data_IF_341613178317
#
_entry.id   IF_341613178317
#
_cell.length_a   1.000
_cell.length_b   1.000
_cell.length_c   1.000
_cell.angle_alpha   90.00
_cell.angle_beta   90.00
_cell.angle_gamma   90.00
#
_symmetry.space_group_name_H-M   'P 1'
#
loop_
_entity.id
_entity.type
_entity.pdbx_description
1 polymer ?
#
# COMPACT_ATOMS: atom_id res chain seq x y z
N UNK A 1 -3.99 9.85 -20.70
CA UNK A 1 -4.98 7.98 -20.03
C UNK A 1 -3.39 7.75 -19.73
N UNK A 2 -3.43 7.02 -18.89
CA UNK A 2 -2.72 6.09 -18.03
C UNK A 2 -2.91 4.95 -17.59
N UNK A 3 -2.75 3.88 -17.75
CA UNK A 3 -3.49 2.57 -17.15
C UNK A 3 -2.40 2.05 -16.41
N UNK A 4 -2.70 1.75 -15.19
CA UNK A 4 -1.29 1.45 -14.55
C UNK A 4 -0.98 -0.46 -14.66
N UNK A 5 0.11 -1.19 -14.61
CA UNK A 5 -0.35 -2.63 -13.98
C UNK A 5 -1.24 -2.86 -13.22
N UNK A 6 -1.81 -3.59 -13.04
CA UNK A 6 -2.28 -4.86 -12.12
C UNK A 6 -2.66 -6.22 -12.00
N UNK A 7 -2.87 -6.70 -11.18
CA UNK A 7 -3.44 -7.86 -11.12
C UNK A 7 -4.72 -7.58 -10.22
N UNK A 8 -5.57 -9.12 -10.73
CA UNK A 8 -7.09 -9.26 -10.52
C UNK A 8 -7.08 -10.54 -9.47
N UNK A 9 -7.49 -10.40 -8.18
CA UNK A 9 -8.20 -11.41 -7.33
C UNK A 9 -9.20 -11.66 -6.99
N UNK A 10 -9.81 -12.81 -6.54
CA UNK A 10 -10.94 -12.98 -5.91
C UNK A 10 -12.39 -13.06 -7.07
N UNK A 11 -13.36 -13.10 -6.82
CA UNK A 11 -14.30 -13.31 -7.71
C UNK A 11 -14.65 -12.37 -8.92
N UNK A 12 -14.50 -12.39 -10.05
CA UNK A 12 -14.44 -11.35 -11.12
C UNK A 12 -16.01 -10.40 -10.85
N UNK A 13 -16.81 -11.28 -10.95
CA UNK A 13 -18.57 -10.50 -10.62
C UNK A 13 -18.79 -10.02 -9.44
N UNK A 14 -17.59 -9.93 -8.08
CA UNK A 14 -17.93 -9.69 -7.36
C UNK A 14 -17.79 -7.75 -6.55
N UNK A 15 -18.25 -7.46 -5.49
CA UNK A 15 -18.18 -5.93 -5.67
C UNK A 15 -16.59 -5.61 -5.29
N UNK A 16 -16.08 -4.41 -6.31
CA UNK A 16 -15.10 -4.16 -6.73
C UNK A 16 -14.20 -3.34 -5.12
N UNK A 17 -13.04 -3.95 -4.90
CA UNK A 17 -11.70 -3.20 -4.23
C UNK A 17 -10.40 -3.12 -4.84
N UNK A 18 -10.28 -2.40 -4.72
CA UNK A 18 -9.09 -1.22 -4.89
C UNK A 18 -7.59 -1.45 -4.06
N UNK A 19 -6.78 -2.49 -4.51
CA UNK A 19 -5.90 -2.18 -3.68
C UNK A 19 -4.20 -1.38 -3.65
N UNK A 20 -3.86 -0.62 -2.53
CA UNK A 20 -2.87 0.23 -3.05
C UNK A 20 -1.72 0.24 -2.19
N UNK A 21 -0.70 -0.29 -3.05
CA UNK A 21 0.59 -0.37 -1.91
C UNK A 21 1.40 0.90 -1.63
N UNK A 22 2.25 0.19 -0.65
CA UNK A 22 3.09 1.26 0.18
C UNK A 22 4.37 1.63 -0.86
N UNK A 23 5.55 1.98 -0.18
CA UNK A 23 6.92 2.81 -0.80
C UNK A 23 7.54 1.02 -1.20
N UNK A 24 7.81 1.15 -1.88
CA UNK A 24 9.31 -0.46 -2.70
C UNK A 24 8.37 -1.70 -2.89
N UNK A 25 7.10 -1.57 -2.98
CA UNK A 25 5.97 -2.74 -2.95
C UNK A 25 5.64 -2.77 -4.35
N UNK A 26 4.39 -3.89 -4.53
CA UNK A 26 3.52 -3.92 -6.05
C UNK A 26 2.22 -4.80 -5.14
N UNK A 27 1.75 -4.32 -6.36
CA UNK A 27 0.20 -5.14 -6.02
C UNK A 27 0.02 -6.14 -5.77
N UNK A 28 0.68 -7.38 -6.30
CA UNK A 28 0.70 -9.08 -5.88
C UNK A 28 0.84 -9.04 -4.48
N UNK A 29 1.11 -8.44 -3.60
CA UNK A 29 1.54 -8.62 -2.07
C UNK A 29 -0.40 -8.70 -1.72
N UNK A 30 -1.09 -7.97 -2.16
CA UNK A 30 -2.81 -8.23 -1.70
C UNK A 30 -2.86 -9.72 -1.89
N UNK A 31 -2.57 -10.21 -2.79
CA UNK A 31 -3.07 -11.53 -3.42
C UNK A 31 -3.28 -12.62 -2.41
N UNK A 32 -2.70 -13.09 -1.16
CA UNK A 32 -3.17 -13.88 -0.12
C UNK A 32 -4.46 -12.57 0.61
N UNK A 33 -4.18 -11.72 1.14
CA UNK A 33 -5.44 -11.09 1.51
C UNK A 33 -6.57 -10.94 0.93
N UNK A 34 -6.80 -10.95 -0.72
CA UNK A 34 -7.93 -11.20 -1.18
C UNK A 34 -8.36 -12.12 -1.53
N UNK A 35 -7.26 -13.35 -2.00
CA UNK A 35 -7.90 -14.72 -1.98
C UNK A 35 -8.47 -15.66 -0.54
N UNK A 36 -7.72 -14.88 0.76
CA UNK A 36 -7.94 -15.87 1.33
C UNK A 36 -8.72 -15.37 2.77
N UNK A 37 -8.92 -14.19 2.51
CA UNK A 37 -9.95 -12.43 3.26
C UNK A 37 -11.00 -12.05 2.91
N UNK A 38 -11.01 -12.01 1.40
CA UNK A 38 -12.36 -11.84 1.06
C UNK A 38 -12.85 -11.90 -0.31
N UNK A 39 -12.19 -13.65 -0.73
CA UNK A 39 -12.36 -14.21 -2.03
C UNK A 39 -13.95 -13.95 -2.86
N UNK A 40 -14.78 -13.67 -2.06
CA UNK A 40 -16.23 -13.18 -2.93
C UNK A 40 -15.95 -11.57 -3.83
N UNK A 41 -14.73 -11.16 -3.39
CA UNK A 41 -14.82 -9.45 -4.02
C UNK A 41 -13.78 -10.11 -5.23
N UNK A 42 -14.08 -8.78 -6.00
CA UNK A 42 -13.09 -9.06 -7.12
C UNK A 42 -12.32 -7.13 -6.72
N UNK A 43 -10.63 -7.84 -6.42
CA UNK A 43 -9.40 -7.16 -6.14
C UNK A 43 -9.09 -6.42 -7.23
N UNK A 44 -8.87 -5.32 -7.67
CA UNK A 44 -7.73 -4.87 -8.40
C UNK A 44 -6.65 -4.48 -7.75
N UNK A 45 -5.43 -5.12 -7.85
CA UNK A 45 -4.17 -4.83 -6.81
C UNK A 45 -3.61 -3.75 -7.98
N UNK A 46 -3.22 -2.71 -7.94
CA UNK A 46 -1.93 -2.11 -8.93
C UNK A 46 -1.04 -1.70 -8.49
N UNK A 47 0.49 -1.74 -9.39
CA UNK A 47 1.41 -1.78 -9.32
C UNK A 47 1.15 0.11 -9.41
N UNK A 48 1.85 1.12 -8.44
CA UNK A 48 1.72 2.27 -8.38
C UNK A 48 3.10 2.83 -9.46
N UNK A 49 2.97 3.82 -10.12
CA UNK A 49 3.81 4.45 -11.32
C UNK A 49 5.03 4.37 -10.70
N UNK A 50 6.15 4.09 -10.86
CA UNK A 50 7.90 3.51 -10.29
C UNK A 50 7.64 2.50 -10.06
N UNK A 51 6.68 1.68 -10.29
CA UNK A 51 6.83 0.35 -9.15
C UNK A 51 6.20 -1.01 -10.10
N UNK A 52 6.67 -2.03 -9.80
CA UNK A 52 6.27 -3.10 -10.71
C UNK A 52 6.49 -3.24 -12.31
N UNK A 53 5.63 -3.30 -12.60
CA UNK A 53 5.42 -3.70 -14.16
C UNK A 53 4.64 -2.31 -14.77
N UNK A 54 4.45 -1.22 -13.66
CA UNK A 54 3.76 0.28 -14.33
C UNK A 54 4.87 1.03 -14.82
N UNK A 55 4.73 1.99 -15.47
CA UNK A 55 5.35 3.26 -16.18
C UNK A 55 6.76 3.64 -15.07
N UNK A 56 7.77 3.62 -15.43
CA UNK A 56 8.57 4.42 -14.48
C UNK A 56 8.85 5.62 -15.07
N UNK A 57 8.04 6.29 -15.72
CA UNK A 57 8.49 7.73 -16.39
C UNK A 57 7.39 8.93 -15.17
N UNK A 58 8.22 9.87 -14.95
CA UNK A 58 7.83 10.84 -13.65
C UNK A 58 6.13 11.35 -14.06
N UNK A 59 5.73 12.56 -13.55
CA UNK A 59 6.44 12.96 -12.25
C UNK A 59 5.32 11.83 -11.35
N UNK A 60 6.04 11.87 -10.13
CA UNK A 60 5.53 10.35 -8.86
C UNK A 60 4.65 11.05 -7.84
N UNK A 61 3.79 11.96 -7.93
CA UNK A 61 3.18 13.15 -7.07
C UNK A 61 2.45 12.78 -7.10
N UNK A 62 1.51 12.30 -5.54
CA UNK A 62 0.70 11.55 -4.93
C UNK A 62 -0.93 12.19 -6.51
N UNK A 63 -0.63 13.63 -6.73
CA UNK A 63 -1.75 13.71 -7.50
C UNK A 63 -1.60 13.47 -8.90
N UNK A 64 -0.50 12.80 -9.35
CA UNK A 64 -0.58 12.13 -10.54
C UNK A 64 -0.77 10.64 -10.43
N UNK A 65 -0.45 10.24 -9.00
CA UNK A 65 -0.74 8.40 -8.42
C UNK A 65 -2.61 8.79 -8.31
N UNK A 66 -3.02 9.53 -8.12
CA UNK A 66 -4.96 9.49 -8.27
C UNK A 66 -5.21 9.68 -9.53
N UNK A 67 -4.44 10.53 -10.51
CA UNK A 67 -4.88 10.30 -11.82
C UNK A 67 -4.98 8.88 -12.29
N UNK A 68 -3.68 8.37 -12.42
CA UNK A 68 -3.24 6.82 -12.79
C UNK A 68 -4.42 6.02 -11.94
N UNK A 69 -4.70 5.98 -10.75
CA UNK A 69 -5.85 4.72 -10.25
C UNK A 69 -7.31 5.62 -10.86
N UNK A 70 -7.48 6.91 -11.25
CA UNK A 70 -8.81 7.11 -11.75
C UNK A 70 -9.09 6.36 -13.42
N UNK A 71 -7.75 6.75 -14.12
CA UNK A 71 -7.85 6.43 -15.50
C UNK A 71 -7.60 4.84 -15.38
N UNK A 72 -6.88 3.52 -14.39
CA UNK A 72 -7.34 2.63 -14.26
C UNK A 72 -8.66 2.00 -14.26
N UNK A 73 -9.37 2.65 -12.67
CA UNK A 73 -10.49 2.48 -12.51
C UNK A 73 -11.72 2.51 -13.77
N UNK A 74 -11.35 3.52 -14.46
CA UNK A 74 -12.19 3.76 -15.82
C UNK A 74 -11.94 2.59 -16.73
N UNK A 75 -10.39 2.14 -16.69
CA UNK A 75 -10.24 1.05 -17.86
C UNK A 75 -10.68 0.02 -17.89
N UNK A 76 -10.59 -0.71 -16.47
CA UNK A 76 -11.06 -1.83 -15.70
C UNK A 76 -12.93 -1.62 -15.80
N UNK A 77 -13.55 -0.55 -15.74
CA UNK A 77 -14.73 -0.62 -16.05
C UNK A 77 -15.58 -0.27 -14.57
N UNK A 78 -14.80 0.34 -13.55
CA UNK A 78 -15.06 0.06 -12.09
C UNK A 78 -15.51 1.57 -11.91
N UNK A 79 -16.57 2.06 -11.55
CA UNK A 79 -17.33 3.25 -11.07
C UNK A 79 -16.72 3.95 -9.77
N UNK A 80 -16.85 2.62 -9.02
CA UNK A 80 -16.87 2.69 -7.03
C UNK A 80 -16.25 1.95 -6.89
N UNK A 81 -15.45 1.65 -5.88
CA UNK A 81 -14.79 0.72 -5.13
C UNK A 81 -14.47 0.83 -3.89
N UNK A 82 -14.71 -0.75 -2.62
CA UNK A 82 -14.00 0.16 -1.80
C UNK A 82 -12.51 0.15 -1.71
N UNK A 83 -11.52 0.78 -0.93
CA UNK A 83 -10.27 1.03 -0.94
C UNK A 83 -9.49 0.54 0.17
N UNK A 84 -8.75 -0.26 -0.05
CA UNK A 84 -7.75 -1.09 0.70
C UNK A 84 -6.38 -0.89 0.69
N UNK A 85 -5.64 0.31 1.41
CA UNK A 85 -4.62 0.75 1.26
C UNK A 85 -2.82 0.51 2.69
N UNK A 86 -1.81 0.68 2.09
CA UNK A 86 -1.10 0.26 3.48
C UNK A 86 0.16 1.13 2.91
N UNK A 87 0.61 1.49 4.20
CA UNK A 87 1.41 2.73 4.32
C UNK A 87 1.18 3.99 3.19
N UNK A 88 2.57 4.21 1.99
CA UNK A 88 1.92 5.27 1.60
C UNK A 88 0.52 4.68 0.85
N UNK A 89 0.42 3.45 0.02
CA UNK A 89 -0.99 3.64 -0.55
C UNK A 89 -2.32 4.77 0.49
N UNK A 90 -1.66 4.70 2.08
CA UNK A 90 -2.88 5.52 2.36
C UNK A 90 -2.69 7.14 2.31
N UNK A 91 -1.83 7.09 1.88
CA UNK A 91 -1.54 9.08 1.52
C UNK A 91 -2.54 9.16 -0.34
N UNK A 92 -1.88 8.26 -0.81
CA UNK A 92 -2.29 8.12 -2.08
C UNK A 92 -4.21 8.30 -2.07
N UNK A 93 -4.84 6.96 -1.16
CA UNK A 93 -5.98 6.75 -0.62
C UNK A 93 -6.48 7.94 0.10
N UNK A 94 -6.52 8.93 0.30
CA UNK A 94 -6.58 9.92 1.04
C UNK A 94 -7.24 11.13 0.07
N UNK A 95 -6.23 11.24 -0.43
CA UNK A 95 -6.06 12.02 -2.04
C UNK A 95 -7.18 11.70 -3.04
N UNK A 96 -7.45 10.65 -2.69
CA UNK A 96 -7.82 9.96 -4.04
C UNK A 96 -9.41 10.09 -3.73
N UNK A 97 -9.77 10.06 -2.30
CA UNK A 97 -11.14 10.30 -1.91
C UNK A 97 -11.23 12.10 -1.64
N UNK A 98 -10.26 12.70 -1.76
CA UNK A 98 -10.20 14.01 -1.67
C UNK A 98 -10.68 14.52 -2.94
N UNK A 99 -10.16 13.98 -4.34
CA UNK A 99 -10.31 14.49 -5.42
C UNK A 99 -11.60 13.72 -5.79
N UNK A 100 -11.87 12.63 -5.99
CA UNK A 100 -12.95 11.89 -6.57
C UNK A 100 -13.77 11.34 -5.19
N UNK A 101 -14.21 11.83 -4.85
CA UNK A 101 -15.34 11.01 -3.42
C UNK A 101 -15.82 10.07 -4.13
N UNK A 102 -16.64 9.81 -5.32
CA UNK A 102 -17.71 8.96 -5.88
C UNK A 102 -17.20 7.69 -5.97
N UNK A 103 -15.50 7.70 -6.31
CA UNK A 103 -15.09 6.47 -6.66
C UNK A 103 -14.92 5.89 -5.43
N UNK A 104 -14.37 5.86 -4.32
CA UNK A 104 -14.64 5.63 -2.72
C UNK A 104 -15.87 5.29 -2.22
N UNK A 105 -16.05 4.00 -1.90
CA UNK A 105 -17.40 3.58 -1.44
C UNK A 105 -16.93 3.83 0.50
N UNK A 106 -15.84 2.55 0.59
CA UNK A 106 -15.47 2.90 1.82
C UNK A 106 -13.47 2.37 1.88
N UNK A 107 -12.82 3.04 3.04
CA UNK A 107 -11.70 3.42 3.26
C UNK A 107 -10.61 2.40 4.50
N UNK A 108 -10.03 1.79 3.78
CA UNK A 108 -9.42 0.77 4.41
C UNK A 108 -7.72 1.08 4.64
N UNK A 109 -7.25 1.62 5.70
CA UNK A 109 -5.93 2.17 6.09
C UNK A 109 -5.01 1.18 6.60
N UNK A 110 -3.80 0.96 6.35
CA UNK A 110 -3.52 -0.62 6.98
C UNK A 110 -1.92 -0.13 7.48
N UNK A 111 -1.56 0.33 8.43
CA UNK A 111 -0.72 1.14 9.18
C UNK A 111 0.28 2.38 8.07
N UNK A 112 -1.10 3.44 7.67
CA UNK A 112 -1.07 3.91 6.49
C UNK A 112 0.41 5.68 7.12
N UNK A 113 1.57 5.65 6.09
CA UNK A 113 2.55 6.59 6.45
C UNK A 113 1.26 7.88 6.16
N UNK A 114 1.31 8.55 7.38
CA UNK A 114 0.86 9.72 6.67
C UNK A 114 1.35 11.46 7.97
N UNK A 115 1.93 12.50 7.56
CA UNK A 115 2.42 13.67 7.92
C UNK A 115 3.97 13.22 8.90
N UNK A 116 4.81 12.63 7.84
CA UNK A 116 5.91 12.25 8.51
C UNK A 116 6.66 13.24 9.08
N UNK A 117 7.64 13.19 9.68
CA UNK A 117 8.29 13.95 10.13
C UNK A 117 9.98 14.55 8.92
N UNK A 118 10.04 15.46 8.52
CA UNK A 118 10.69 15.86 7.30
C UNK A 118 12.15 15.39 7.42
N UNK A 119 12.21 15.22 8.13
CA UNK A 119 14.18 14.80 8.43
C UNK A 119 13.92 13.38 8.98
N UNK A 120 12.99 12.24 9.58
CA UNK A 120 12.72 10.92 9.25
C UNK A 120 12.28 10.78 7.96
N UNK A 121 11.72 11.04 6.93
CA UNK A 121 11.58 11.25 5.42
C UNK A 121 12.60 11.08 4.78
N UNK A 122 13.27 11.94 4.90
CA UNK A 122 14.48 12.21 4.11
C UNK A 122 15.80 11.42 4.86
N UNK A 123 15.52 10.80 6.18
CA UNK A 123 16.77 9.59 5.95
C UNK A 123 16.23 8.32 5.88
N UNK A 124 15.00 8.16 5.96
CA UNK A 124 14.40 7.07 4.98
C UNK A 124 14.58 7.31 3.72
N UNK A 125 14.33 8.07 3.05
CA UNK A 125 14.41 8.27 1.48
C UNK A 125 15.97 7.89 0.84
N UNK A 126 17.45 8.39 2.25
CA UNK A 126 18.13 8.26 1.47
C UNK A 126 18.75 6.62 2.18
N UNK A 127 18.16 6.09 3.02
CA UNK A 127 18.19 4.43 3.28
C UNK A 127 17.93 3.64 2.21
N UNK A 128 16.75 4.57 1.62
CA UNK A 128 16.33 3.41 0.36
C UNK A 128 17.23 3.77 -0.85
N UNK A 129 18.08 4.59 -0.92
CA UNK A 129 18.72 4.84 -2.27
C UNK A 129 19.91 3.68 -2.46
N UNK A 130 20.00 3.54 -1.38
CA UNK A 130 21.20 2.41 -1.13
C UNK A 130 20.36 0.71 -0.65
N UNK A 131 21.07 -0.16 -0.97
CA UNK A 131 21.86 -0.60 -1.62
C UNK A 131 21.88 -0.76 -3.33
N UNK A 132 22.94 -0.86 -3.93
CA UNK A 132 22.70 -0.84 -5.74
C UNK A 132 22.61 -2.16 -6.11
N UNK A 133 22.03 -2.77 -5.35
CA UNK A 133 21.53 -4.09 -5.53
C UNK A 133 22.44 -5.47 -4.99
N UNK A 134 22.01 -6.84 -5.15
CA UNK A 134 22.23 -7.68 -4.10
C UNK A 134 23.06 -8.46 -5.66
N UNK A 135 24.44 -9.80 -5.09
CA UNK A 135 24.65 -10.26 -5.77
C UNK A 135 23.97 -11.49 -5.92
N UNK A 136 22.95 -12.09 -5.08
CA UNK A 136 21.93 -13.39 -5.16
C UNK A 136 20.89 -12.96 -4.35
N UNK A 137 20.08 -13.70 -4.90
CA UNK A 137 18.43 -13.91 -4.58
C UNK A 137 18.34 -13.96 -3.22
N UNK A 138 18.71 -14.63 -2.54
CA UNK A 138 19.03 -14.77 -0.80
C UNK A 138 19.74 -13.54 -0.31
N UNK A 139 20.26 -12.61 -0.84
CA UNK A 139 21.12 -11.68 -0.23
C UNK A 139 19.64 -10.56 0.00
N UNK A 140 19.22 -10.92 -1.58
CA UNK A 140 17.82 -9.69 -1.64
C UNK A 140 16.80 -10.03 -0.62
N UNK A 141 16.18 -11.02 -1.19
CA UNK A 141 15.24 -12.00 0.16
C UNK A 141 15.86 -11.89 1.69
N UNK A 142 16.76 -11.92 2.43
CA UNK A 142 17.39 -11.70 3.45
C UNK A 142 17.38 -9.81 3.82
N UNK A 143 17.29 -9.06 2.83
CA UNK A 143 17.00 -7.49 2.73
C UNK A 143 15.92 -7.48 3.30
N UNK A 144 15.09 -8.19 1.97
CA UNK A 144 13.70 -8.08 2.20
C UNK A 144 12.99 -8.26 3.44
N UNK A 145 13.31 -9.16 4.25
CA UNK A 145 13.27 -9.70 5.08
C UNK A 145 13.07 -8.47 6.44
N UNK A 146 14.28 -8.04 6.29
CA UNK A 146 14.92 -7.21 7.39
C UNK A 146 14.46 -7.46 9.10
N UNK A 147 13.70 -7.16 9.48
CA UNK A 147 13.35 -6.87 10.88
C UNK A 147 12.18 -7.54 10.82
N UNK A 148 11.61 -8.40 9.93
CA UNK A 148 10.40 -9.17 10.42
C UNK A 148 9.87 -10.49 11.41
N UNK A 149 9.32 -10.45 12.05
CA UNK A 149 9.51 -11.89 13.47
C UNK A 149 10.01 -12.72 12.64
N UNK A 150 10.35 -14.07 12.86
CA UNK A 150 11.03 -15.50 12.53
C UNK A 150 9.88 -15.90 12.62
N UNK A 151 8.67 -15.83 13.59
CA UNK A 151 7.26 -16.82 13.34
C UNK A 151 5.91 -16.45 12.82
N UNK A 152 6.36 -15.56 11.71
CA UNK A 152 5.33 -15.48 10.63
C UNK A 152 4.86 -16.78 9.83
N UNK A 153 3.94 -16.94 9.66
CA UNK A 153 3.69 -18.29 9.27
C UNK A 153 3.74 -17.63 7.70
N UNK A 154 3.82 -18.85 7.02
CA UNK A 154 4.08 -18.92 5.74
C UNK A 154 5.70 -17.66 5.10
N UNK A 155 6.02 -17.59 5.81
CA UNK A 155 7.61 -15.88 5.68
C UNK A 155 7.94 -16.55 4.17
N UNK A 156 8.69 -18.06 4.19
CA UNK A 156 9.33 -18.09 2.78
C UNK A 156 8.40 -18.50 1.61
N UNK A 157 7.13 -19.00 1.90
CA UNK A 157 6.35 -19.01 0.53
C UNK A 157 5.91 -17.20 0.32
N UNK A 158 6.18 -16.20 0.93
CA UNK A 158 5.50 -14.97 0.61
C UNK A 158 6.94 -13.78 0.22
N UNK A 159 8.02 -14.65 0.69
CA UNK A 159 9.32 -14.06 0.61
C UNK A 159 10.29 -14.62 -1.31
N UNK A 160 9.00 -16.06 -1.15
CA UNK A 160 9.07 -16.53 -2.63
C UNK A 160 8.65 -16.15 -3.60
N UNK A 161 7.31 -15.34 -3.40
CA UNK A 161 6.42 -14.96 -4.28
C UNK A 161 6.88 -13.52 -4.43
N UNK A 162 7.65 -12.54 -3.34
CA UNK A 162 8.31 -11.50 -3.33
C UNK A 162 9.45 -11.11 -4.35
N UNK A 163 10.30 -12.21 -4.27
CA UNK A 163 11.14 -12.50 -5.29
C UNK A 163 10.71 -12.58 -6.66
N UNK A 164 9.82 -13.55 -6.69
CA UNK A 164 9.38 -13.99 -8.43
C UNK A 164 8.51 -12.73 -9.20
N UNK A 165 8.00 -12.03 -8.43
CA UNK A 165 6.92 -10.84 -8.94
C UNK A 165 7.63 -9.89 -8.73
N UNK A 166 8.73 -9.46 -7.67
CA UNK A 166 9.33 -8.04 -7.58
C UNK A 166 10.88 -7.93 -7.93
N UNK A 167 11.39 -8.73 -7.92
CA UNK A 167 13.13 -9.18 -8.11
C UNK A 167 13.08 -9.20 -9.68
N UNK A 168 14.18 -8.53 -10.24
CA UNK A 168 15.18 -8.47 -11.47
C UNK A 168 16.32 -8.67 -11.41
N UNK A 169 17.15 -8.81 -12.09
CA UNK A 169 18.43 -9.08 -12.51
C UNK A 169 18.78 -8.02 -13.66
N UNK A 170 19.63 -7.06 -13.16
CA UNK A 170 20.40 -6.08 -14.49
C UNK A 170 20.97 -6.58 -15.66
N UNK A 171 21.56 -5.91 -16.70
CA UNK A 171 22.70 -6.33 -17.36
C UNK A 171 24.17 -6.44 -16.79
N UNK A 172 24.04 -5.41 -15.47
CA UNK A 172 25.43 -6.24 -14.39
C UNK A 172 25.34 -7.37 -13.81
N UNK A 173 24.64 -7.85 -13.85
CA UNK A 173 24.33 -9.31 -13.21
C UNK A 173 24.05 -9.23 -11.74
N UNK A 174 23.78 -7.68 -10.65
CA UNK A 174 22.87 -7.75 -9.56
C UNK A 174 21.49 -7.71 -9.52
N UNK A 175 20.94 -8.06 -8.98
CA UNK A 175 19.58 -8.15 -8.50
C UNK A 175 18.93 -6.96 -7.90
N UNK A 176 17.88 -6.52 -8.15
CA UNK A 176 17.42 -5.28 -8.12
C UNK A 176 15.91 -5.25 -7.71
N UNK A 177 15.13 -4.97 -6.76
CA UNK A 177 13.39 -4.66 -6.64
C UNK A 177 13.10 -3.54 -7.91
N UNK A 178 11.98 -4.32 -8.31
CA UNK A 178 10.99 -3.42 -9.88
C UNK A 178 10.46 -2.03 -8.71
N UNK A 179 11.25 -1.38 -8.80
CA UNK A 179 10.92 0.39 -8.13
C UNK A 179 12.34 1.22 -8.93
N UNK A 180 11.45 2.36 -8.79
CA UNK A 180 12.14 3.43 -9.43
C UNK A 180 12.78 4.27 -8.18
N UNK A 181 14.29 4.48 -7.71
CA UNK A 181 14.67 5.32 -7.05
C UNK A 181 14.27 6.26 -6.66
N UNK A 182 14.20 7.02 -7.85
CA UNK A 182 13.78 8.51 -7.82
C UNK A 182 12.11 8.68 -7.37
N UNK A 183 11.15 7.41 -7.43
CA UNK A 183 10.19 7.71 -7.25
C UNK A 183 9.75 7.70 -5.58
N UNK A 184 10.66 6.52 -5.24
CA UNK A 184 10.86 6.55 -3.44
C UNK A 184 11.05 7.18 -3.11
N UNK A 185 12.24 8.05 -3.37
CA UNK A 185 12.59 9.30 -2.59
C UNK A 185 11.14 10.40 -2.75
N UNK A 186 11.21 10.52 -3.73
CA UNK A 186 9.12 11.27 -4.09
C UNK A 186 8.23 10.97 -3.31
N UNK A 187 8.19 9.65 -3.33
CA UNK A 187 7.08 8.85 -2.43
C UNK A 187 6.97 9.57 -0.62
N UNK A 188 8.54 9.21 -0.14
CA UNK A 188 8.90 10.40 1.43
C UNK A 188 8.79 11.29 1.26
N UNK A 189 9.00 12.61 0.34
CA UNK A 189 8.77 13.51 0.42
C UNK A 189 7.10 13.64 0.33
N UNK A 190 6.44 13.49 -0.57
CA UNK A 190 5.22 13.50 -0.54
C UNK A 190 4.50 12.97 0.68
N UNK A 191 5.35 11.99 1.65
CA UNK A 191 4.31 11.67 2.72
C UNK A 191 4.48 12.56 4.20
N UNK A 192 5.26 13.41 3.80
CA UNK A 192 5.78 15.00 4.30
C UNK A 192 4.81 15.82 4.97
N UNK A 193 3.92 15.60 3.47
CA UNK A 193 2.92 16.97 3.51
C UNK A 193 1.67 16.52 4.79
N UNK A 194 1.17 17.70 5.27
CA UNK A 194 0.01 17.42 6.39
C UNK A 194 -1.28 16.90 5.66
N UNK A 195 -2.01 15.49 7.06
CA UNK A 195 -3.04 15.25 6.53
C UNK A 195 -4.24 16.34 6.29
N UNK A 196 -4.90 16.31 5.42
CA UNK A 196 -6.00 17.50 5.04
C UNK A 196 -6.72 17.78 6.03
N UNK A 197 -7.15 19.14 6.41
CA UNK A 197 -8.58 18.88 7.18
C UNK A 197 -9.55 18.72 7.38
N UNK A 198 -10.05 18.56 5.67
CA UNK A 198 -11.61 18.21 5.93
C UNK A 198 -11.86 16.83 4.74
N UNK A 199 -12.03 16.02 4.91
CA UNK A 199 -12.64 15.24 3.69
C UNK A 199 -13.94 14.39 3.40
N UNK A 200 -14.58 14.57 2.27
CA UNK A 200 -15.86 13.49 2.25
C UNK A 200 -15.63 12.34 3.32
N UNK A 201 -16.92 12.64 3.81
CA UNK A 201 -16.89 11.68 5.25
C UNK A 201 -17.56 9.85 4.07
N UNK A 202 -16.92 8.68 4.38
CA UNK A 202 -16.65 7.56 3.91
C UNK A 202 -16.99 6.61 5.01
N UNK A 203 -17.48 5.47 5.52
CA UNK A 203 -16.73 4.34 6.34
C UNK A 203 -15.28 4.26 6.20
N UNK A 204 -14.63 4.66 7.46
CA UNK A 204 -13.43 4.48 7.33
C UNK A 204 -12.73 3.11 8.63
N UNK A 205 -11.68 2.36 8.09
CA UNK A 205 -11.04 1.60 9.08
C UNK A 205 -9.80 1.53 9.01
N UNK A 206 -9.52 2.44 10.14
CA UNK A 206 -8.06 2.64 10.82
C UNK A 206 -7.33 1.30 11.25
N UNK A 207 -6.16 1.11 11.34
CA UNK A 207 -5.63 -0.61 11.49
C UNK A 207 -4.17 0.40 11.43
N UNK A 208 -3.66 0.54 12.70
CA UNK A 208 -2.23 0.92 13.55
C UNK A 208 -1.67 -0.62 13.81
N UNK A 209 0.25 -1.12 13.14
CA UNK A 209 0.70 -1.82 13.64
C UNK A 209 1.49 -0.65 14.91
N UNK A 210 1.14 -1.50 16.15
CA UNK A 210 1.63 -1.32 17.70
C UNK A 210 3.40 -1.41 17.66
N UNK A 211 4.51 -1.62 16.71
CA UNK A 211 5.64 -1.62 16.95
C UNK A 211 6.35 -0.66 15.76
N UNK A 212 5.52 -0.33 14.88
CA UNK A 212 5.79 0.59 13.82
C UNK A 212 5.78 2.13 14.14
N UNK A 213 6.18 3.14 13.88
CA UNK A 213 5.75 4.83 14.32
C UNK A 213 4.88 5.59 13.35
N UNK A 214 4.50 4.98 12.52
CA UNK A 214 3.47 5.32 11.46
C UNK A 214 2.37 6.22 11.88
N UNK A 215 1.51 5.54 12.73
CA UNK A 215 -0.13 5.43 13.41
C UNK A 215 0.18 6.34 14.95
N UNK A 216 0.36 7.29 14.95
CA UNK A 216 0.48 8.17 16.07
C UNK A 216 -0.98 8.51 16.70
N UNK A 217 -0.89 8.86 18.13
CA UNK A 217 -2.40 9.78 19.02
C UNK A 217 -2.39 10.86 17.54
N UNK A 218 -1.99 11.62 16.92
CA UNK A 218 -1.98 12.92 16.54
C UNK A 218 -2.61 12.63 15.14
N UNK A 219 -2.10 11.49 14.29
CA UNK A 219 -2.45 10.96 13.39
C UNK A 219 -3.99 10.07 13.44
N UNK A 220 -4.11 9.45 14.77
CA UNK A 220 -5.81 8.92 15.06
C UNK A 220 -6.52 10.34 15.45
N UNK A 221 -5.92 11.41 16.28
CA UNK A 221 -6.96 12.40 16.50
C UNK A 221 -7.40 13.15 15.41
N UNK A 222 -6.18 13.54 13.84
CA UNK A 222 -6.32 13.69 12.51
C UNK A 222 -7.90 13.17 12.18
N UNK A 223 -7.44 12.29 12.17
CA UNK A 223 -8.60 11.33 11.15
C UNK A 223 -10.00 11.46 11.98
N UNK A 224 -9.99 11.25 13.51
CA UNK A 224 -11.43 11.40 13.73
C UNK A 224 -11.57 12.36 13.81
N UNK A 225 -11.36 13.78 13.68
CA UNK A 225 -12.10 15.18 13.48
C UNK A 225 -12.55 14.81 11.77
N UNK A 226 -11.69 14.53 11.35
CA UNK A 226 -12.53 14.36 9.71
C UNK A 226 -13.58 13.42 9.11
N UNK A 227 -12.84 11.85 9.86
CA UNK A 227 -14.40 10.86 9.76
C UNK A 227 -15.32 10.84 10.60
N UNK A 228 -15.02 11.58 12.05
CA UNK A 228 -15.86 11.64 13.34
C UNK A 228 -16.48 10.01 13.59
N UNK A 229 -17.82 9.61 13.45
CA UNK A 229 -17.94 8.77 13.87
C UNK A 229 -18.18 7.55 12.66
N UNK A 230 -17.30 7.80 11.59
CA UNK A 230 -17.22 6.45 10.56
C UNK A 230 -15.67 6.05 10.65
N UNK A 231 -14.99 6.71 11.61
CA UNK A 231 -13.83 5.97 11.87
C UNK A 231 -13.88 4.97 12.77
N UNK A 232 -13.42 3.68 12.42
CA UNK A 232 -13.37 2.72 13.25
C UNK A 232 -11.71 2.71 13.29
N UNK A 233 -11.11 2.13 14.69
CA UNK A 233 -9.73 1.99 15.01
C UNK A 233 -9.77 0.81 15.43
N UNK A 234 -8.28 0.25 14.84
CA UNK A 234 -7.98 -0.65 15.69
C UNK A 234 -6.86 -1.07 15.68
N UNK A 235 -5.16 -1.49 16.60
CA UNK A 235 -4.08 -1.57 16.60
C UNK A 235 -4.21 -3.45 16.48
N UNK A 236 -3.18 -3.27 15.76
CA UNK A 236 -2.27 -5.15 15.64
C UNK A 236 -0.73 -5.10 16.36
N UNK A 237 -0.38 -6.00 17.60
CA UNK A 237 0.78 -6.03 17.97
C UNK A 237 1.96 -6.32 16.93
N UNK A 238 2.04 -6.01 15.96
CA UNK A 238 2.99 -6.49 14.74
C UNK A 238 4.24 -5.28 14.44
N UNK A 239 4.67 -5.30 13.67
CA UNK A 239 5.66 -3.86 12.62
C UNK A 239 4.31 -3.92 11.54
N UNK A 240 5.46 -3.05 10.77
CA UNK A 240 4.49 -2.49 9.63
C UNK A 240 3.91 -3.07 8.41
N UNK A 241 4.52 -4.77 8.44
CA UNK A 241 3.37 -5.51 7.35
C UNK A 241 2.75 -6.27 8.35
N UNK A 242 1.52 -5.76 8.60
CA UNK A 242 0.37 -6.20 9.34
C UNK A 242 0.02 -7.95 8.80
N UNK A 243 -0.42 -7.34 7.06
CA UNK A 243 -0.51 -8.66 6.67
C UNK A 243 0.41 -9.56 6.28
N UNK A 244 1.98 -9.58 6.70
CA UNK A 244 2.26 -10.51 6.63
C UNK A 244 2.83 -11.22 7.81
N UNK A 245 2.67 -10.14 9.23
CA UNK A 245 3.04 -10.50 10.73
C UNK A 245 2.21 -10.98 11.64
N UNK A 246 0.51 -10.71 11.06
CA UNK A 246 -0.68 -10.78 11.50
C UNK A 246 -1.73 -11.24 10.74
N UNK A 247 -1.52 -12.29 9.51
CA UNK A 247 -2.26 -12.30 8.54
C UNK A 247 -3.79 -12.55 9.06
N UNK A 248 -3.95 -13.15 9.56
CA UNK A 248 -5.60 -13.71 10.22
C UNK A 248 -6.48 -12.69 10.96
N UNK A 249 -5.56 -12.07 11.66
CA UNK A 249 -6.04 -10.52 12.46
C UNK A 249 -6.49 -9.76 11.45
N UNK A 250 -5.64 -9.44 10.58
CA UNK A 250 -5.58 -7.94 9.41
C UNK A 250 -6.74 -8.52 8.16
N UNK A 251 -6.96 -10.06 7.93
CA UNK A 251 -7.79 -10.50 7.44
C UNK A 251 -8.97 -9.89 7.90
N UNK A 252 -9.08 -10.54 8.96
CA UNK A 252 -10.68 -10.65 9.53
C UNK A 252 -10.75 -9.17 9.73
N UNK A 253 -10.23 -8.50 10.14
CA UNK A 253 -10.48 -7.24 10.43
C UNK A 253 -10.61 -6.48 9.18
N UNK A 254 -10.04 -6.60 8.00
CA UNK A 254 -10.67 -6.32 7.28
C UNK A 254 -11.96 -6.50 6.25
N UNK A 255 -11.63 -8.04 6.46
CA UNK A 255 -13.18 -8.76 5.64
C UNK A 255 -14.63 -8.32 6.09
N UNK A 256 -14.35 -8.09 7.82
CA UNK A 256 -15.55 -7.76 8.56
C UNK A 256 -15.80 -6.26 8.46
N UNK A 257 -15.08 -5.84 7.86
CA UNK A 257 -15.08 -4.06 7.52
C UNK A 257 -16.04 -3.88 6.02
N UNK A 258 -15.35 -4.88 5.40
CA UNK A 258 -16.05 -4.88 3.91
C UNK A 258 -17.10 -5.28 3.61
N UNK A 259 -17.30 -6.17 4.35
CA UNK A 259 -18.79 -7.09 4.55
C UNK A 259 -20.33 -6.05 5.24
N UNK A 260 -19.74 -4.70 5.89
CA UNK A 260 -20.75 -3.89 6.53
C UNK A 260 -21.71 -3.26 5.29
#
# INVERSE_FOLDING_TARGET
MTVLHYSEFGDPDGEPVLAIHGVTAHGRRFRRLAEEGWPERRTVAVDLRGHGDSTYDGPWSIPQHVTDLIDTLDHVGIEAADVVSHSYGGAIALALLERAPARVRRLVLLDPALAQPGDEASEAALHQWEPDGWTTVEEAATARRGDLSDDIDRIGEMLAEEMDAHLEQGVDGRYRFRFHKPAVVTAWGEMSYPIPEMLPSVPTLLVGAERAPFVTPDTIAALRRIFGNHLDTAHIDCGHMLYWERFDETATMVAGFLMR
#
